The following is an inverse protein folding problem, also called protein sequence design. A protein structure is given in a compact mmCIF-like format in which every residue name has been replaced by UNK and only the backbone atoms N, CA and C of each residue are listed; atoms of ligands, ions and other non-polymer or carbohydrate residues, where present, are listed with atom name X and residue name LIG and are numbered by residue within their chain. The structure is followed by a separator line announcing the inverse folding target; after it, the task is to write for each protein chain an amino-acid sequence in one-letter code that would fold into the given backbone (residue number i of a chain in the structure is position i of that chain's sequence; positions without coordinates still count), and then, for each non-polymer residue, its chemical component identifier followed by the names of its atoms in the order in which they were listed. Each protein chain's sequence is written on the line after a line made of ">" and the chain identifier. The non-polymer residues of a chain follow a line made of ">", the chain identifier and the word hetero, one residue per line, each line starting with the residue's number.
data_IF_548111929264
#
_entry.id   IF_548111929264
#
_cell.length_a   1.000
_cell.length_b   1.000
_cell.length_c   1.000
_cell.angle_alpha   90.00
_cell.angle_beta   90.00
_cell.angle_gamma   90.00
#
_symmetry.space_group_name_H-M   'P 1'
#
loop_
_entity.id
_entity.type
_entity.pdbx_description
1 polymer ?
#
# COMPACT_ATOMS: atom_id res chain seq x y z
N UNK A 1 13.80 -0.66 -9.83
CA UNK A 1 13.77 -1.31 -8.57
C UNK A 1 14.59 -1.05 -7.61
N UNK A 2 13.66 -0.76 -6.50
CA UNK A 2 14.25 -0.31 -5.07
C UNK A 2 14.19 -1.37 -4.02
N UNK A 3 15.28 -1.22 -3.18
CA UNK A 3 15.25 -2.35 -1.95
C UNK A 3 14.67 -1.60 -0.80
N UNK A 4 14.26 -1.75 -0.02
CA UNK A 4 14.03 -1.13 1.55
C UNK A 4 13.87 -2.15 2.52
N UNK A 5 13.96 -1.90 3.79
CA UNK A 5 13.36 -3.12 4.87
C UNK A 5 13.08 -2.46 6.07
N UNK A 6 12.37 -2.46 6.59
CA UNK A 6 11.67 -2.00 7.78
C UNK A 6 12.05 -2.81 9.28
N UNK A 7 12.66 -2.43 10.34
CA UNK A 7 13.41 -2.60 11.27
C UNK A 7 12.36 -2.59 12.17
N UNK A 8 12.19 -3.84 13.27
CA UNK A 8 11.02 -4.19 14.44
C UNK A 8 11.43 -2.92 15.59
N UNK A 9 11.29 -1.56 15.38
CA UNK A 9 11.88 -0.69 16.33
C UNK A 9 10.36 -0.14 17.32
N UNK A 10 9.21 -0.72 16.38
CA UNK A 10 8.04 -0.20 17.05
C UNK A 10 7.86 -1.48 18.39
N UNK A 11 7.03 -1.08 19.25
CA UNK A 11 6.88 -1.78 20.77
C UNK A 11 5.76 -3.14 19.73
N UNK A 12 5.97 -4.49 19.93
CA UNK A 12 5.62 -5.17 19.98
C UNK A 12 5.55 -6.47 21.59
N UNK A 13 4.72 -6.33 21.74
CA UNK A 13 4.42 -8.20 23.17
C UNK A 13 2.84 -8.44 22.97
N UNK A 14 3.26 -10.07 22.50
CA UNK A 14 2.24 -11.30 22.02
C UNK A 14 0.92 -11.15 23.11
N UNK A 15 0.37 -11.18 22.29
CA UNK A 15 -1.24 -11.06 22.61
C UNK A 15 -1.72 -9.94 22.88
N UNK A 16 -0.91 -8.93 22.82
CA UNK A 16 -1.33 -7.30 23.20
C UNK A 16 -2.10 -6.80 21.96
N UNK A 17 -3.46 -6.02 22.29
CA UNK A 17 -4.21 -5.54 21.29
C UNK A 17 -3.87 -4.04 20.54
N UNK A 18 -2.48 -3.56 21.17
CA UNK A 18 -2.02 -2.02 21.16
C UNK A 18 -0.58 -2.12 20.20
N UNK A 19 0.04 -3.10 19.89
CA UNK A 19 0.83 -3.26 19.19
C UNK A 19 0.94 -1.80 17.87
N UNK A 20 2.13 -1.54 17.91
CA UNK A 20 2.86 -0.17 17.14
C UNK A 20 3.93 -0.55 15.72
N UNK A 21 4.36 -2.00 16.53
CA UNK A 21 5.18 -2.94 15.95
C UNK A 21 5.20 -4.07 15.44
N UNK A 22 5.15 -4.76 14.40
CA UNK A 22 4.91 -6.63 13.73
C UNK A 22 6.01 -7.44 14.46
N UNK A 23 6.89 -7.06 15.34
CA UNK A 23 7.95 -7.51 16.08
C UNK A 23 8.75 -8.80 14.99
N UNK A 24 9.03 -8.24 13.53
CA UNK A 24 9.83 -8.76 12.73
C UNK A 24 10.31 -7.72 11.86
N UNK A 25 11.51 -7.96 11.48
CA UNK A 25 11.89 -7.39 10.35
C UNK A 25 11.15 -7.55 8.79
N UNK A 26 11.34 -7.01 8.25
CA UNK A 26 10.67 -6.92 7.06
C UNK A 26 11.84 -6.47 5.75
N UNK A 27 12.01 -6.98 4.53
CA UNK A 27 12.26 -6.52 3.55
C UNK A 27 11.92 -6.82 2.24
N UNK A 28 11.90 -5.22 1.64
CA UNK A 28 11.11 -4.88 0.72
C UNK A 28 11.57 -4.76 -0.93
N UNK A 29 11.25 -5.39 -1.84
CA UNK A 29 11.88 -5.33 -3.25
C UNK A 29 10.70 -4.48 -3.90
N UNK A 30 10.92 -3.19 -4.70
CA UNK A 30 9.66 -2.49 -5.10
C UNK A 30 9.95 -2.09 -6.41
N UNK A 31 8.77 -1.72 -7.37
CA UNK A 31 9.53 -1.35 -8.40
C UNK A 31 7.69 -0.46 -8.98
N UNK A 32 8.17 0.74 -9.94
CA UNK A 32 6.70 0.92 -9.98
C UNK A 32 6.94 1.75 -11.33
N UNK A 33 5.69 1.74 -12.17
CA UNK A 33 5.38 2.15 -13.47
C UNK A 33 4.49 3.02 -14.10
N UNK A 34 4.82 4.31 -14.76
CA UNK A 34 3.51 4.97 -15.95
C UNK A 34 3.76 4.84 -17.08
N UNK A 35 2.21 4.93 -17.56
CA UNK A 35 1.98 4.63 -19.40
C UNK A 35 1.23 5.68 -19.56
N UNK A 36 1.71 7.03 -20.17
CA UNK A 36 0.81 8.11 -21.02
C UNK A 36 0.32 7.09 -21.82
N UNK A 37 -1.45 7.49 -21.76
CA UNK A 37 -2.47 6.60 -22.57
C UNK A 37 -2.58 7.68 -23.65
N UNK A 38 -2.58 9.19 -23.48
CA UNK A 38 -2.45 10.02 -24.50
C UNK A 38 -1.35 10.99 -25.24
N UNK A 39 -1.18 11.33 -25.99
CA UNK A 39 0.39 11.89 -26.95
C UNK A 39 0.54 13.29 -26.01
N UNK A 40 -0.86 14.10 -25.09
CA UNK A 40 -0.82 15.26 -24.03
C UNK A 40 -0.27 14.89 -22.93
N UNK A 41 -0.07 13.15 -22.52
CA UNK A 41 -0.33 13.45 -20.97
C UNK A 41 -0.95 13.10 -20.45
N UNK A 42 -2.02 13.54 -20.78
CA UNK A 42 -3.44 13.68 -20.03
C UNK A 42 -3.85 13.25 -19.35
N UNK A 43 -3.90 11.43 -19.79
CA UNK A 43 -4.51 10.26 -19.25
C UNK A 43 -2.86 9.54 -19.33
N UNK A 44 -2.97 9.03 -17.81
CA UNK A 44 -1.95 7.78 -16.91
C UNK A 44 -2.50 6.86 -16.50
N UNK A 45 -2.08 5.77 -16.91
CA UNK A 45 -1.76 4.95 -16.35
C UNK A 45 -0.52 4.39 -15.12
N UNK A 46 -0.66 4.05 -13.87
CA UNK A 46 0.43 3.82 -12.77
C UNK A 46 0.08 2.44 -12.76
N UNK A 47 1.43 1.79 -12.22
CA UNK A 47 0.83 0.66 -11.31
C UNK A 47 3.23 0.46 -10.15
N UNK A 48 2.35 -0.12 -9.18
CA UNK A 48 3.46 0.13 -8.37
C UNK A 48 3.33 -1.26 -7.82
N UNK A 49 4.01 -2.10 -7.30
CA UNK A 49 4.31 -3.62 -7.41
C UNK A 49 5.47 -3.57 -5.86
N UNK A 50 5.04 -4.22 -4.53
CA UNK A 50 5.94 -4.57 -3.53
C UNK A 50 6.09 -5.98 -3.28
N UNK A 51 7.40 -6.90 -3.23
CA UNK A 51 7.12 -7.94 -2.38
C UNK A 51 7.86 -7.87 -1.13
N UNK A 52 7.41 -8.11 -0.24
CA UNK A 52 7.20 -8.50 1.38
C UNK A 52 8.31 -9.50 1.66
N UNK A 53 9.35 -10.07 1.76
CA UNK A 53 10.28 -10.58 2.84
C UNK A 53 10.12 -10.27 4.16
N UNK A 54 9.40 -10.86 5.08
CA UNK A 54 9.15 -11.71 6.49
C UNK A 54 10.20 -12.45 7.02
N UNK A 55 10.78 -11.55 8.37
CA UNK A 55 11.57 -12.67 9.15
C UNK A 55 10.26 -13.11 10.24
N UNK A 56 10.67 -13.77 11.28
CA UNK A 56 10.12 -14.59 12.02
C UNK A 56 10.40 -13.62 12.99
N UNK A 57 8.83 -13.64 14.28
CA UNK A 57 8.86 -12.86 15.02
C UNK A 57 9.51 -13.22 16.24
N UNK A 58 10.31 -12.03 16.85
CA UNK A 58 11.45 -12.27 17.68
C UNK A 58 11.00 -13.14 18.99
N UNK A 59 9.72 -12.81 19.43
CA UNK A 59 9.43 -12.91 20.85
C UNK A 59 8.02 -14.59 20.73
N UNK A 60 7.56 -14.67 19.57
CA UNK A 60 6.25 -15.81 18.96
C UNK A 60 7.23 -16.81 17.95
N UNK A 61 8.15 -16.54 17.42
CA UNK A 61 8.34 -17.51 16.43
C UNK A 61 7.83 -17.75 15.49
N UNK A 62 6.59 -17.09 15.32
CA UNK A 62 5.76 -16.56 14.24
C UNK A 62 6.57 -16.23 12.89
N UNK A 63 6.58 -16.95 11.80
CA UNK A 63 6.51 -16.42 10.33
C UNK A 63 5.02 -16.21 9.81
N UNK A 64 5.28 -14.48 9.79
CA UNK A 64 3.49 -13.94 8.71
C UNK A 64 3.34 -14.44 7.57
N UNK A 65 4.60 -15.11 7.35
CA UNK A 65 4.55 -15.34 5.55
C UNK A 65 4.37 -14.44 4.48
N UNK A 66 5.24 -14.54 3.49
CA UNK A 66 5.64 -13.21 2.73
C UNK A 66 4.42 -12.79 1.66
N UNK A 67 4.51 -11.00 1.21
CA UNK A 67 3.35 -10.63 0.60
C UNK A 67 3.88 -10.19 -0.55
N UNK A 68 2.53 -10.04 -1.74
CA UNK A 68 2.69 -9.27 -2.92
C UNK A 68 1.82 -8.31 -2.69
N UNK A 69 1.86 -7.08 -2.76
CA UNK A 69 1.69 -5.47 -2.97
C UNK A 69 1.32 -5.30 -4.09
N UNK A 70 -0.06 -4.10 -4.60
CA UNK A 70 0.02 -4.45 -5.96
C UNK A 70 -1.02 -2.75 -6.39
N UNK A 71 -0.20 -1.64 -6.13
CA UNK A 71 -1.25 -0.52 -6.39
C UNK A 71 -1.38 0.03 -7.58
N UNK A 72 -2.27 0.39 -8.23
CA UNK A 72 -2.40 0.82 -9.58
C UNK A 72 -3.58 2.46 -9.45
N UNK A 73 -3.12 3.04 -10.59
CA UNK A 73 -4.15 3.58 -10.76
C UNK A 73 -4.75 4.13 -12.50
N UNK A 74 -5.48 4.95 -12.24
CA UNK A 74 -5.34 5.50 -13.87
C UNK A 74 -6.20 7.22 -13.61
N UNK A 75 -5.50 8.52 -13.73
CA UNK A 75 -5.33 9.17 -13.35
C UNK A 75 -5.65 10.28 -14.84
N UNK A 76 -6.91 11.11 -15.26
CA UNK A 76 -6.47 12.15 -15.94
C UNK A 76 -6.25 13.58 -15.54
N UNK A 77 -5.40 14.50 -16.05
CA UNK A 77 -4.95 16.06 -15.78
C UNK A 77 -6.24 16.55 -16.54
N UNK A 78 -6.14 17.57 -15.56
CA UNK A 78 -7.52 19.00 -15.67
C UNK A 78 -6.50 19.91 -16.49
N UNK A 79 -6.57 20.39 -17.95
CA UNK A 79 -5.94 20.80 -19.23
C UNK A 79 -6.33 22.75 -18.50
N UNK A 80 -5.52 23.72 -18.90
CA UNK A 80 -5.80 24.74 -19.09
C UNK A 80 -5.62 25.46 -17.35
N UNK A 81 -5.59 24.71 -16.48
CA UNK A 81 -5.10 25.79 -15.37
C UNK A 81 -3.65 25.86 -14.95
N UNK A 82 -3.26 26.97 -14.57
CA UNK A 82 -2.39 27.06 -13.97
C UNK A 82 -1.71 26.58 -12.77
N UNK A 83 -2.49 25.53 -12.60
CA UNK A 83 -2.71 24.61 -11.72
C UNK A 83 -2.55 22.75 -12.39
N UNK A 84 -1.84 21.86 -11.57
CA UNK A 84 -2.02 20.49 -11.83
C UNK A 84 -2.37 20.23 -11.35
N UNK A 85 -3.83 19.59 -11.56
CA UNK A 85 -5.17 19.10 -11.29
C UNK A 85 -5.08 17.68 -11.42
N UNK A 86 -5.44 16.53 -10.99
CA UNK A 86 -5.41 15.68 -11.79
C UNK A 86 -6.41 14.36 -10.80
N UNK A 87 -7.44 13.78 -11.42
CA UNK A 87 -8.19 13.25 -11.06
C UNK A 87 -8.60 11.88 -11.40
N UNK A 88 -8.98 10.46 -11.07
CA UNK A 88 -9.24 9.35 -11.42
C UNK A 88 -9.47 8.24 -10.33
N UNK A 89 -9.22 6.87 -11.16
CA UNK A 89 -9.19 5.77 -10.64
C UNK A 89 -8.38 5.10 -9.64
N UNK A 90 -8.34 4.73 -8.70
CA UNK A 90 -6.82 4.14 -7.80
C UNK A 90 -7.69 3.17 -7.22
N UNK A 91 -7.00 1.73 -7.30
CA UNK A 91 -6.83 0.91 -6.49
C UNK A 91 -5.33 0.09 -5.82
N UNK A 92 -5.60 -0.85 -4.57
CA UNK A 92 -4.92 -1.69 -4.38
C UNK A 92 -5.16 -2.99 -3.99
N UNK A 93 -4.01 -4.07 -4.01
CA UNK A 93 -3.93 -5.22 -4.05
C UNK A 93 -2.99 -5.81 -2.75
N UNK A 94 -3.57 -6.63 -1.64
CA UNK A 94 -2.50 -7.30 -0.90
C UNK A 94 -2.71 -8.89 -1.34
N UNK A 95 -1.52 -9.80 -1.12
CA UNK A 95 -2.10 -10.99 -1.50
C UNK A 95 -0.84 -11.80 -0.91
N UNK A 96 -0.75 -12.19 0.10
CA UNK A 96 -0.18 -13.36 1.10
C UNK A 96 0.11 -14.42 -0.05
N UNK A 97 1.46 -14.92 -0.41
CA UNK A 97 2.48 -15.04 -1.09
C UNK A 97 2.83 -16.56 -0.58
N UNK A 98 3.22 -16.62 0.39
CA UNK A 98 3.73 -17.83 1.58
C UNK A 98 2.74 -18.39 3.07
N UNK A 99 2.53 -19.46 3.05
CA UNK A 99 1.81 -19.72 4.29
C UNK A 99 2.35 -19.03 5.82
N UNK A 100 1.52 -18.91 6.88
CA UNK A 100 1.54 -18.11 8.09
C UNK A 100 2.16 -19.91 8.52
N UNK A 101 3.16 -19.79 9.14
CA UNK A 101 4.14 -20.65 9.94
C UNK A 101 3.51 -20.72 11.77
N UNK A 102 3.07 -20.84 12.25
CA UNK A 102 3.00 -21.03 13.94
C UNK A 102 3.30 -21.71 14.76
N UNK A 103 4.57 -22.22 15.61
CA UNK A 103 4.74 -23.25 16.48
C UNK A 103 3.84 -23.58 17.57
N UNK A 104 2.92 -22.67 18.02
CA UNK A 104 2.08 -23.11 19.15
C UNK A 104 0.48 -23.34 18.35
N UNK A 105 0.56 -23.30 16.93
CA UNK A 105 -1.03 -23.22 16.73
C UNK A 105 -1.11 -24.63 16.86
N UNK A 106 -2.79 -25.34 17.38
CA UNK A 106 -3.22 -25.93 17.51
C UNK A 106 -4.36 -26.71 16.45
N UNK A 107 -4.36 -25.56 15.51
CA UNK A 107 -5.06 -25.40 13.79
C UNK A 107 -4.33 -25.45 12.66
N UNK A 108 -4.82 -25.73 11.50
CA UNK A 108 -3.83 -25.38 9.96
C UNK A 108 -4.46 -24.03 10.06
N UNK A 109 -3.07 -23.50 9.61
CA UNK A 109 -3.03 -22.17 8.95
C UNK A 109 -2.68 -22.09 7.76
N UNK A 110 -3.63 -22.49 6.64
CA UNK A 110 -3.41 -22.92 5.74
C UNK A 110 -4.09 -21.62 4.78
N UNK A 111 -5.37 -21.17 5.05
CA UNK A 111 -5.61 -19.91 4.63
C UNK A 111 -4.80 -18.79 4.53
N UNK A 112 -4.98 -17.83 3.25
CA UNK A 112 -3.99 -17.30 2.83
C UNK A 112 -4.74 -15.68 2.37
N UNK A 113 -4.58 -14.64 2.85
CA UNK A 113 -5.38 -13.44 2.90
C UNK A 113 -5.21 -12.78 2.07
N UNK A 114 -6.44 -11.81 1.42
CA UNK A 114 -6.25 -11.84 0.21
C UNK A 114 -7.49 -10.13 0.24
N UNK A 115 -6.50 -8.58 -0.06
CA UNK A 115 -7.51 -7.84 0.02
C UNK A 115 -7.52 -6.97 -1.12
N UNK A 116 -8.86 -6.82 -1.80
CA UNK A 116 -8.28 -5.86 -2.78
C UNK A 116 -9.45 -4.40 -2.35
N UNK A 117 -8.82 -3.46 -3.03
CA UNK A 117 -9.47 -2.13 -2.70
C UNK A 117 -9.88 -1.52 -4.43
N UNK A 118 -10.86 -0.85 -4.61
CA UNK A 118 -10.92 0.18 -5.27
C UNK A 118 -11.88 1.64 -4.92
N UNK A 119 -11.30 2.61 -5.83
CA UNK A 119 -11.46 4.01 -4.83
C UNK A 119 -11.43 5.05 -6.37
N UNK A 120 -11.08 6.30 -5.65
CA UNK A 120 -10.67 7.39 -6.19
C UNK A 120 -9.78 8.72 -5.93
N UNK A 121 -9.27 9.01 -6.62
CA UNK A 121 -7.93 10.30 -6.62
C UNK A 121 -8.10 11.46 -6.77
N UNK A 122 -8.07 12.71 -5.89
CA UNK A 122 -7.56 13.88 -6.52
C UNK A 122 -6.58 14.59 -6.04
N UNK A 123 -5.38 15.09 -6.87
CA UNK A 123 -4.34 16.04 -6.63
C UNK A 123 -4.12 16.75 -7.27
N UNK A 124 -3.58 17.77 -6.69
CA UNK A 124 -3.14 19.07 -7.18
C UNK A 124 -1.89 19.47 -6.65
N UNK A 125 -1.17 20.04 -7.70
CA UNK A 125 0.28 20.63 -7.21
C UNK A 125 -0.08 22.38 -7.29
N UNK A 126 0.31 23.11 -6.67
CA UNK A 126 0.24 24.10 -6.81
C UNK A 126 1.67 25.13 -6.71
N UNK A 127 2.24 25.57 -7.52
CA UNK A 127 4.14 26.12 -7.78
C UNK A 127 3.84 26.99 -7.49
N UNK A 128 3.04 27.96 -7.35
CA UNK A 128 3.58 29.21 -6.86
C UNK A 128 3.44 29.13 -4.76
N UNK A 129 2.55 28.52 -4.48
CA UNK A 129 2.69 27.88 -3.24
C UNK A 129 4.01 27.17 -2.61
N UNK A 130 4.04 26.67 -3.89
CA UNK A 130 5.69 25.34 -3.38
C UNK A 130 4.92 24.18 -2.42
N UNK A 131 3.40 24.05 -2.70
CA UNK A 131 2.65 22.95 -2.37
C UNK A 131 2.03 22.29 -3.19
N UNK A 132 1.83 20.84 -2.69
CA UNK A 132 0.80 20.36 -2.97
C UNK A 132 -0.23 19.63 -2.12
N UNK A 133 -1.12 18.90 -2.86
CA UNK A 133 -2.65 18.49 -1.96
C UNK A 133 -2.80 16.96 -2.64
N UNK A 134 -3.23 15.77 -1.58
CA UNK A 134 -4.03 14.83 -2.63
C UNK A 134 -5.20 14.36 -1.61
N UNK A 135 -6.13 13.76 -1.87
CA UNK A 135 -6.98 13.09 -1.37
C UNK A 135 -7.00 11.56 -1.87
N UNK A 136 -7.11 10.72 -1.51
CA UNK A 136 -8.01 9.42 -1.99
C UNK A 136 -8.99 8.39 -0.89
N UNK A 137 -9.70 8.03 -1.69
CA UNK A 137 -10.78 7.07 -1.11
C UNK A 137 -10.86 5.88 -1.50
N UNK A 138 -10.68 4.44 -0.80
CA UNK A 138 -11.21 3.70 -1.40
C UNK A 138 -11.76 2.65 -0.37
N UNK A 139 -12.80 1.72 -1.50
CA UNK A 139 -13.37 0.85 -0.89
C UNK A 139 -12.91 -0.40 -0.81
N UNK A 140 -12.91 -1.55 -0.23
CA UNK A 140 -12.23 -2.45 0.05
C UNK A 140 -13.37 -3.62 -0.73
N UNK A 141 -13.17 -5.01 -1.04
CA UNK A 141 -13.93 -6.11 -1.69
C UNK A 141 -13.36 -7.11 -2.06
N UNK A 142 -14.40 -8.07 -1.70
CA UNK A 142 -13.84 -9.46 -1.96
C UNK A 142 -12.34 -10.05 -1.39
N UNK A 143 -12.57 -10.12 -0.04
CA UNK A 143 -11.13 -9.63 0.79
C UNK A 143 -11.53 -10.81 1.35
N UNK A 144 -10.37 -11.97 1.67
CA UNK A 144 -10.15 -13.51 2.23
C UNK A 144 -9.28 -13.27 3.72
N UNK A 145 -9.60 -14.02 4.67
CA UNK A 145 -8.94 -13.77 5.81
C UNK A 145 -8.57 -12.44 6.51
N UNK A 146 -9.52 -11.62 6.11
CA UNK A 146 -9.22 -9.85 5.83
C UNK A 146 -10.30 -9.34 6.77
N UNK A 147 -10.29 -8.58 7.52
CA UNK A 147 -11.39 -7.43 7.48
C UNK A 147 -11.74 -6.56 6.17
N UNK A 148 -12.81 -6.27 5.89
CA UNK A 148 -12.94 -5.45 4.91
C UNK A 148 -13.95 -4.10 5.21
N UNK A 149 -13.32 -2.91 4.83
CA UNK A 149 -13.38 -1.69 5.14
C UNK A 149 -13.20 -0.56 3.89
N UNK A 150 -13.29 0.56 4.12
CA UNK A 150 -12.97 2.00 3.47
C UNK A 150 -12.00 2.95 4.02
N UNK A 151 -10.89 2.83 3.24
CA UNK A 151 -9.72 3.93 3.50
C UNK A 151 -9.88 5.16 2.97
N UNK A 152 -10.18 6.29 3.96
CA UNK A 152 -9.33 7.71 3.30
C UNK A 152 -8.48 8.29 3.82
N UNK A 153 -7.40 8.57 2.28
CA UNK A 153 -5.89 9.54 2.83
C UNK A 153 -6.01 10.95 2.06
N UNK A 154 -5.33 11.15 2.87
CA UNK A 154 -4.91 13.01 2.98
C UNK A 154 -3.54 13.23 2.62
N UNK A 155 -3.16 13.69 2.08
CA UNK A 155 -1.93 14.19 1.59
C UNK A 155 -1.02 15.41 1.33
N UNK A 156 -0.44 15.90 2.07
CA UNK A 156 0.08 17.47 2.26
C UNK A 156 1.42 17.76 1.89
N UNK A 157 2.07 17.90 0.99
CA UNK A 157 3.36 18.66 1.26
C UNK A 157 3.84 19.69 0.77
N UNK A 158 5.00 20.95 1.74
CA UNK A 158 5.46 21.55 1.25
C UNK A 158 6.65 21.90 0.93
N UNK A 159 7.39 22.78 0.28
CA UNK A 159 8.80 22.64 -0.19
C UNK A 159 9.09 23.93 0.06
N UNK A 160 10.31 24.28 0.92
CA UNK A 160 10.90 25.35 1.72
C UNK A 160 12.34 26.01 0.41
#
# INVERSE_FOLDING_TARGET
>A
MMYGFLAPTGRFVPRASNNVGSGYWTHALSSGQTFYLTKNGSLTASTFEMYEFHTLQESTGVHPGETFDLDYSLMAAVPRTNRRLQFGLVGYGARQTTAKTDPHATVPLDERYAINALGFSLSGAFPKQKASLGFKYFKEFADRASFQGYSLQVTGSVHF
#
